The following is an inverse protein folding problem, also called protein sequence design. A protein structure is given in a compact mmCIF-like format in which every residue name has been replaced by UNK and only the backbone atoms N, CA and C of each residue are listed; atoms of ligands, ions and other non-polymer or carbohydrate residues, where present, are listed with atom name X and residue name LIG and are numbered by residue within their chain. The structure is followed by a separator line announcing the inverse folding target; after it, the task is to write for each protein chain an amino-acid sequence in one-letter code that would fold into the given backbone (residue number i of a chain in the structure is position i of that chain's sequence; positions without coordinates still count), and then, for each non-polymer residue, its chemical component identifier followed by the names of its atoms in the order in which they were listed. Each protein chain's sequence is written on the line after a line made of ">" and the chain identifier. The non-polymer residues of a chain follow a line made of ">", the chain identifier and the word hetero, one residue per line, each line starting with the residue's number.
data_IF_520079820430
#
_entry.id   IF_520079820430
#
_cell.length_a   1.000
_cell.length_b   1.000
_cell.length_c   1.000
_cell.angle_alpha   90.00
_cell.angle_beta   90.00
_cell.angle_gamma   90.00
#
_symmetry.space_group_name_H-M   'P 1'
#
loop_
_entity.id
_entity.type
_entity.pdbx_description
1 polymer ?
#
# COMPACT_ATOMS: atom_id res chain seq x y z
N UNK A 1 3.00 -13.42 6.48
CA UNK A 1 1.82 -12.67 7.61
C UNK A 1 2.29 -13.08 8.95
N UNK A 2 2.21 -15.00 9.54
CA UNK A 2 2.90 -14.85 10.78
C UNK A 2 4.25 -13.84 11.47
N UNK A 3 5.33 -13.68 10.74
CA UNK A 3 6.31 -13.11 11.23
C UNK A 3 5.79 -11.23 11.48
N UNK A 4 4.42 -10.49 10.46
CA UNK A 4 4.14 -9.50 11.24
C UNK A 4 3.57 -9.19 12.54
N UNK A 5 2.74 -10.58 12.71
CA UNK A 5 2.02 -10.70 13.78
C UNK A 5 2.86 -10.79 15.17
N UNK A 6 3.44 -11.66 15.04
CA UNK A 6 4.78 -11.98 15.84
C UNK A 6 5.41 -10.74 16.09
N UNK A 7 5.71 -9.84 15.31
CA UNK A 7 6.99 -8.68 15.29
C UNK A 7 5.65 -7.48 16.33
N UNK A 8 4.54 -7.36 15.44
CA UNK A 8 3.90 -5.85 15.57
C UNK A 8 2.53 -6.36 16.24
N UNK A 9 2.42 -7.68 16.63
CA UNK A 9 1.00 -8.39 17.77
C UNK A 9 -0.08 -8.38 16.72
N UNK A 10 -1.31 -8.46 17.46
CA UNK A 10 -2.51 -9.26 16.77
C UNK A 10 -2.85 -8.19 15.52
N UNK A 11 -3.25 -8.88 14.41
CA UNK A 11 -3.52 -8.04 13.63
C UNK A 11 -5.09 -7.64 13.48
N UNK A 12 -4.95 -6.18 13.32
CA UNK A 12 -6.90 -5.77 13.46
C UNK A 12 -7.85 -6.31 12.54
N UNK A 13 -8.88 -7.17 13.31
CA UNK A 13 -9.65 -7.47 12.54
C UNK A 13 -10.43 -6.74 11.02
N UNK A 14 -10.57 -5.58 11.27
CA UNK A 14 -10.97 -4.82 10.15
C UNK A 14 -10.40 -5.00 9.15
N UNK A 15 -8.97 -5.06 8.89
CA UNK A 15 -8.49 -5.34 7.84
C UNK A 15 -8.53 -6.84 7.43
N UNK A 16 -8.40 -7.13 8.55
CA UNK A 16 -8.24 -9.21 7.92
C UNK A 16 -8.84 -9.54 7.33
N UNK A 17 -9.93 -8.79 7.58
CA UNK A 17 -11.59 -9.34 6.95
C UNK A 17 -11.71 -8.49 5.54
N UNK A 18 -11.15 -7.67 5.12
CA UNK A 18 -11.59 -6.31 3.91
C UNK A 18 -10.91 -7.15 2.60
N UNK A 19 -9.48 -7.91 3.09
CA UNK A 19 -8.86 -7.92 2.10
C UNK A 19 -9.46 -8.73 0.83
N UNK A 20 -8.62 -8.62 -0.36
CA UNK A 20 -9.72 -10.18 -1.41
C UNK A 20 -8.83 -11.43 -1.10
N UNK A 21 -7.28 -11.48 -0.97
CA UNK A 21 -7.01 -12.82 0.00
C UNK A 21 -7.34 -12.83 1.34
N UNK A 22 -7.96 -12.57 2.20
CA UNK A 22 -8.54 -12.84 3.46
C UNK A 22 -9.14 -14.29 3.79
N UNK A 23 -9.61 -14.66 3.08
CA UNK A 23 -10.44 -15.86 3.30
C UNK A 23 -9.20 -16.70 3.62
N UNK A 24 -7.88 -16.66 2.13
CA UNK A 24 -6.88 -17.89 2.43
C UNK A 24 -5.81 -17.69 3.70
N UNK A 25 -5.85 -16.26 3.93
CA UNK A 25 -4.64 -15.86 5.37
C UNK A 25 -5.98 -16.09 6.89
N UNK A 26 -6.96 -15.20 6.76
CA UNK A 26 -7.39 -15.87 8.13
C UNK A 26 -8.91 -16.59 8.24
N UNK A 27 -8.89 -16.55 9.24
CA UNK A 27 -10.45 -17.36 9.44
C UNK A 27 -11.76 -16.74 9.72
N UNK A 28 -12.04 -16.69 8.71
CA UNK A 28 -13.30 -15.95 8.36
C UNK A 28 -14.71 -16.16 9.59
N UNK A 29 -14.71 -17.09 9.59
CA UNK A 29 -15.73 -17.94 10.47
C UNK A 29 -15.89 -17.64 11.70
N UNK A 30 -17.17 -16.92 12.13
CA UNK A 30 -17.64 -16.81 13.76
C UNK A 30 -17.90 -17.97 14.73
N UNK A 31 -17.18 -18.52 15.72
CA UNK A 31 -17.79 -19.32 16.36
C UNK A 31 -20.07 -19.03 16.66
N UNK A 32 -20.58 -19.97 15.52
CA UNK A 32 -21.71 -20.29 15.51
C UNK A 32 -22.73 -19.24 17.09
N UNK A 33 -22.74 -17.88 16.26
CA UNK A 33 -24.48 -17.30 17.05
C UNK A 33 -25.16 -17.10 15.76
N UNK A 34 -25.86 -17.21 15.40
CA UNK A 34 -26.80 -16.47 15.18
C UNK A 34 -27.79 -15.42 16.12
N UNK A 35 -28.32 -14.08 15.67
CA UNK A 35 -28.02 -13.38 14.38
C UNK A 35 -27.35 -12.32 15.22
N UNK A 36 -25.86 -11.76 15.15
CA UNK A 36 -24.85 -11.07 15.76
C UNK A 36 -24.17 -10.92 14.88
N UNK A 37 -24.26 -9.83 14.25
CA UNK A 37 -23.01 -9.38 13.08
C UNK A 37 -21.63 -9.12 13.47
N UNK A 38 -20.98 -10.49 13.91
CA UNK A 38 -20.03 -10.67 14.77
C UNK A 38 -19.02 -11.19 13.30
N UNK A 39 -18.57 -10.12 13.02
CA UNK A 39 -17.16 -9.89 12.03
C UNK A 39 -16.46 -11.50 12.45
N UNK A 40 -16.04 -12.10 11.64
CA UNK A 40 -15.15 -13.64 12.00
C UNK A 40 -14.23 -12.89 13.20
N UNK A 41 -13.45 -14.19 13.16
CA UNK A 41 -12.32 -13.79 14.39
C UNK A 41 -11.23 -13.73 13.99
N UNK A 42 -11.10 -13.31 12.94
CA UNK A 42 -9.92 -12.82 12.34
C UNK A 42 -8.54 -13.52 12.96
N UNK A 43 -8.24 -14.25 13.10
CA UNK A 43 -7.05 -15.24 13.55
C UNK A 43 -6.08 -15.90 12.25
N UNK A 44 -5.33 -16.37 12.38
CA UNK A 44 -4.36 -17.20 10.94
C UNK A 44 -4.72 -18.49 11.13
N UNK A 45 -5.26 -18.67 9.60
CA UNK A 45 -6.37 -20.36 9.50
C UNK A 45 -5.15 -21.37 10.21
N UNK A 46 -3.58 -21.22 8.94
CA UNK A 46 -2.91 -21.96 9.38
C UNK A 46 -1.87 -22.49 10.21
N UNK A 47 -1.76 -21.24 10.85
CA UNK A 47 -0.61 -21.21 11.88
C UNK A 47 -1.48 -20.58 12.91
N UNK A 48 -1.29 -21.64 14.57
CA UNK A 48 -2.28 -21.74 15.72
C UNK A 48 -1.10 -21.55 16.62
N UNK A 49 0.22 -21.38 16.26
CA UNK A 49 1.03 -21.60 17.46
C UNK A 49 1.71 -20.03 17.00
N UNK A 50 1.87 -18.90 17.46
CA UNK A 50 2.48 -17.75 17.07
C UNK A 50 3.47 -17.40 18.49
N UNK A 51 5.03 -16.92 18.21
CA UNK A 51 5.66 -16.43 19.26
C UNK A 51 6.09 -15.17 18.94
N UNK A 52 5.23 -14.50 19.88
CA UNK A 52 6.02 -12.73 20.18
C UNK A 52 6.74 -12.63 20.55
N UNK A 53 7.75 -11.82 19.98
CA UNK A 53 8.68 -11.26 19.84
C UNK A 53 8.86 -9.90 19.38
N UNK A 54 9.35 -8.90 20.20
CA UNK A 54 8.56 -7.42 19.97
C UNK A 54 10.03 -6.65 19.05
N UNK A 55 9.92 -5.70 18.39
CA UNK A 55 10.96 -5.20 17.86
C UNK A 55 12.26 -4.97 18.89
N UNK A 56 12.12 -4.43 20.29
CA UNK A 56 12.76 -3.82 20.86
C UNK A 56 13.68 -5.56 21.55
N UNK A 57 12.91 -6.34 21.56
CA UNK A 57 14.06 -7.42 22.30
C UNK A 57 14.54 -8.10 20.95
N UNK A 58 13.94 -8.07 19.86
CA UNK A 58 14.95 -8.82 18.51
C UNK A 58 16.03 -7.64 18.43
N UNK A 59 16.21 -6.54 18.44
CA UNK A 59 17.00 -5.71 18.55
C UNK A 59 18.55 -6.00 19.40
N UNK A 60 17.88 -5.98 20.75
CA UNK A 60 18.65 -6.67 21.95
C UNK A 60 19.25 -7.59 22.09
N UNK A 61 18.20 -9.11 21.38
CA UNK A 61 18.53 -10.02 21.73
C UNK A 61 20.19 -10.68 20.52
N UNK A 62 18.83 -10.29 19.50
CA UNK A 62 19.61 -11.15 18.22
C UNK A 62 20.89 -9.90 17.63
N UNK A 63 20.58 -8.87 17.93
CA UNK A 63 21.48 -8.15 17.06
C UNK A 63 22.70 -7.12 18.45
N UNK A 64 22.53 -7.54 19.63
CA UNK A 64 22.84 -6.92 20.31
C UNK A 64 22.92 -5.55 20.70
N UNK A 65 21.96 -4.75 20.50
CA UNK A 65 21.63 -3.55 20.87
C UNK A 65 21.92 -3.20 21.79
N UNK A 66 22.16 -1.95 22.50
CA UNK A 66 22.11 -1.61 23.81
C UNK A 66 20.25 -1.21 23.92
N UNK A 67 20.03 -1.76 25.07
CA UNK A 67 18.64 -0.57 25.39
C UNK A 67 18.33 0.04 25.15
N UNK A 68 18.63 1.42 24.99
CA UNK A 68 18.85 2.37 25.00
C UNK A 68 18.92 2.76 23.62
N UNK A 69 19.29 2.33 22.62
CA UNK A 69 19.60 2.14 21.45
C UNK A 69 18.51 1.75 20.44
N UNK A 70 18.13 0.52 21.08
CA UNK A 70 16.99 -0.67 20.77
C UNK A 70 15.66 0.05 20.64
N UNK A 71 15.39 1.03 21.94
CA UNK A 71 14.23 1.48 22.17
C UNK A 71 14.40 2.76 20.73
N UNK A 72 15.22 3.64 20.59
CA UNK A 72 15.03 4.75 19.80
C UNK A 72 14.91 4.15 18.32
N UNK A 73 15.71 2.99 18.29
CA UNK A 73 15.34 2.42 16.88
C UNK A 73 13.91 2.19 16.73
N UNK A 74 13.76 1.32 17.82
CA UNK A 74 12.35 0.64 17.47
C UNK A 74 11.09 1.93 18.18
N UNK A 75 11.42 2.96 18.36
CA UNK A 75 10.57 4.17 17.97
C UNK A 75 10.12 4.93 16.76
N UNK A 76 11.65 4.74 16.42
CA UNK A 76 11.89 4.84 14.83
C UNK A 76 10.72 4.60 13.73
N UNK A 77 11.06 3.30 13.89
CA UNK A 77 10.65 2.13 13.25
C UNK A 77 9.24 1.81 13.08
N UNK A 78 8.58 2.22 14.51
CA UNK A 78 7.60 1.31 15.17
C UNK A 78 5.91 2.45 14.29
N UNK A 79 6.20 3.46 14.36
CA UNK A 79 5.37 4.55 13.45
C UNK A 79 5.13 3.70 11.62
N UNK A 80 6.61 3.52 10.94
CA UNK A 80 6.39 3.10 9.94
C UNK A 80 5.98 1.71 9.88
N UNK A 81 5.94 1.09 10.37
CA UNK A 81 4.95 -0.73 10.73
C UNK A 81 3.63 -1.03 10.70
N UNK A 82 2.90 0.40 11.00
CA UNK A 82 1.42 0.37 11.78
C UNK A 82 0.49 0.07 10.49
N UNK A 83 -0.11 -1.19 10.39
CA UNK A 83 -1.03 -1.81 9.61
C UNK A 83 -1.86 -1.27 9.16
N UNK A 84 -2.59 -0.23 9.56
CA UNK A 84 -3.24 0.57 9.06
C UNK A 84 -3.06 1.95 8.30
N UNK A 85 -2.71 1.84 6.73
CA UNK A 85 -1.74 2.59 6.14
C UNK A 85 -2.33 4.14 6.04
N UNK A 86 -3.21 4.79 6.86
CA UNK A 86 -3.83 5.87 7.27
C UNK A 86 -3.38 6.32 8.39
N UNK A 87 -2.61 5.67 9.14
CA UNK A 87 -2.00 5.76 10.10
C UNK A 87 -0.73 5.88 10.16
N UNK A 88 -0.09 5.36 9.06
CA UNK A 88 1.18 5.16 9.27
C UNK A 88 1.90 6.19 8.68
N UNK A 89 3.13 6.62 9.70
CA UNK A 89 3.82 7.89 9.58
C UNK A 89 4.67 8.38 8.28
N UNK A 90 4.26 9.55 8.10
CA UNK A 90 4.99 9.76 6.46
C UNK A 90 6.16 10.33 6.59
N UNK A 91 7.07 10.27 5.64
CA UNK A 91 8.64 9.88 5.39
C UNK A 91 9.11 11.49 5.85
N UNK A 92 8.06 12.91 5.42
CA UNK A 92 8.91 13.80 6.34
C UNK A 92 8.25 13.53 8.18
N UNK A 93 7.40 13.12 8.45
CA UNK A 93 7.48 13.13 10.10
C UNK A 93 8.58 12.09 10.81
N UNK A 94 8.83 11.34 9.69
CA UNK A 94 10.09 10.40 10.38
C UNK A 94 11.99 11.25 10.04
N UNK A 95 11.82 11.77 9.22
CA UNK A 95 13.10 12.69 8.99
C UNK A 95 13.17 13.68 10.52
N UNK A 96 12.65 14.63 10.79
CA UNK A 96 12.01 15.14 12.36
C UNK A 96 12.38 14.23 13.42
N UNK A 97 12.46 12.68 13.30
CA UNK A 97 12.88 12.20 14.97
C UNK A 97 14.15 11.79 14.89
N UNK A 98 14.48 11.73 16.04
CA UNK A 98 15.29 12.25 17.49
C UNK A 98 16.85 11.16 17.19
N UNK A 99 16.35 9.82 16.17
CA UNK A 99 17.39 9.35 16.35
C UNK A 99 17.95 9.45 15.02
N UNK A 100 17.26 10.03 14.06
CA UNK A 100 18.28 10.55 12.48
C UNK A 100 18.37 11.98 13.30
N UNK A 101 18.08 12.79 13.72
CA UNK A 101 18.90 13.99 14.09
C UNK A 101 20.06 14.08 14.35
N UNK A 102 20.44 12.55 15.24
CA UNK A 102 21.40 12.70 16.63
C UNK A 102 22.48 12.25 15.18
N UNK A 103 22.26 11.84 13.87
CA UNK A 103 23.71 11.16 12.81
C UNK A 103 23.35 12.35 12.26
N UNK A 104 22.49 13.97 12.14
CA UNK A 104 23.36 14.79 11.26
C UNK A 104 24.61 15.07 11.80
N UNK A 105 25.65 15.37 11.49
CA UNK A 105 26.81 15.77 11.17
C UNK A 105 26.06 17.47 10.74
N UNK A 106 26.51 18.53 11.11
CA UNK A 106 25.69 20.32 10.78
C UNK A 106 26.42 19.90 9.34
N UNK A 107 25.45 20.32 7.97
CA UNK A 107 25.91 20.04 6.85
C UNK A 107 26.92 20.84 6.69
N UNK A 108 27.87 20.87 6.31
CA UNK A 108 29.12 21.44 5.90
C UNK A 108 28.90 22.46 5.78
N UNK A 109 29.45 23.73 5.88
CA UNK A 109 28.99 25.70 5.63
C UNK A 109 29.15 25.79 3.98
N UNK A 110 27.79 25.94 3.38
CA UNK A 110 28.31 26.17 1.94
C UNK A 110 29.33 26.64 1.88
N UNK A 111 30.39 26.29 1.03
CA UNK A 111 31.58 26.90 0.47
C UNK A 111 31.39 28.06 -0.45
N UNK A 112 31.40 28.94 -0.32
CA UNK A 112 31.03 29.81 -1.70
C UNK A 112 31.87 29.60 -2.48
N UNK A 113 31.66 28.73 -3.31
CA UNK A 113 32.43 28.32 -4.64
C UNK A 113 33.24 29.51 -5.00
N UNK A 114 33.90 30.17 -5.57
CA UNK A 114 34.95 30.87 -5.92
C UNK A 114 35.14 30.26 -7.49
N UNK A 115 34.49 29.60 -8.23
CA UNK A 115 34.59 29.63 -9.50
C UNK A 115 33.24 29.81 -10.33
N UNK A 116 33.25 30.26 -11.51
CA UNK A 116 32.26 31.04 -11.85
C UNK A 116 31.86 29.93 -13.31
N UNK A 117 31.05 30.64 -14.30
CA UNK A 117 30.79 29.81 -15.43
C UNK A 117 29.89 28.58 -15.55
N UNK A 118 28.79 28.86 -15.53
CA UNK A 118 27.99 29.27 -16.78
C UNK A 118 26.65 29.41 -17.01
N UNK A 119 26.49 30.57 -18.01
CA UNK A 119 25.75 31.14 -17.69
C UNK A 119 24.32 30.39 -18.28
N UNK A 120 23.16 31.12 -18.14
CA UNK A 120 21.81 30.88 -18.76
C UNK A 120 21.50 30.28 -20.35
N UNK A 121 21.15 29.46 -20.96
CA UNK A 121 20.51 29.58 -22.17
C UNK A 121 19.44 28.63 -22.44
N UNK A 122 18.50 29.43 -21.42
CA UNK A 122 17.09 28.17 -22.25
C UNK A 122 16.69 28.66 -23.54
N UNK A 123 17.38 28.40 -24.64
CA UNK A 123 15.97 28.32 -25.77
C UNK A 123 15.10 27.47 -26.57
N UNK A 124 13.93 28.34 -26.37
CA UNK A 124 13.10 27.26 -27.62
C UNK A 124 13.50 26.95 -28.46
N UNK A 125 13.60 25.86 -28.52
CA UNK A 125 13.18 25.36 -29.94
C UNK A 125 11.40 24.95 -30.82
N UNK A 126 11.01 25.91 -31.10
CA UNK A 126 9.71 25.73 -31.68
C UNK A 126 9.93 25.51 -33.35
N UNK A 127 9.34 24.53 -34.09
CA UNK A 127 9.37 23.79 -35.19
C UNK A 127 10.39 22.59 -35.48
N UNK A 128 10.42 21.71 -35.53
CA UNK A 128 10.22 20.88 -37.05
C UNK A 128 8.63 20.14 -37.31
N UNK A 129 7.71 21.04 -37.95
CA UNK A 129 6.63 20.08 -38.68
C UNK A 129 6.51 19.51 -39.90
N UNK A 130 6.75 18.14 -39.63
CA UNK A 130 6.15 17.20 -41.15
C UNK A 130 5.38 16.27 -40.49
N UNK A 131 4.21 16.18 -40.33
CA UNK A 131 3.25 15.48 -41.42
C UNK A 131 3.32 13.97 -41.32
N UNK A 132 2.39 13.48 -40.37
CA UNK A 132 1.23 12.96 -41.08
C UNK A 132 0.02 12.43 -39.96
N UNK A 133 -0.94 13.07 -40.50
CA UNK A 133 -2.34 13.57 -39.76
C UNK A 133 -3.26 11.88 -39.44
N UNK A 134 -4.04 12.67 -38.56
CA UNK A 134 -4.90 11.46 -37.92
C UNK A 134 -5.66 10.64 -38.64
N UNK A 135 -6.41 9.53 -38.73
CA UNK A 135 -7.47 8.80 -39.14
C UNK A 135 -8.48 8.88 -38.18
N UNK A 136 -9.62 9.87 -38.02
CA UNK A 136 -10.86 9.94 -37.69
C UNK A 136 -11.73 9.00 -38.53
N UNK A 137 -12.69 8.47 -37.60
CA UNK A 137 -13.97 7.06 -37.40
C UNK A 137 -14.86 7.77 -39.12
N UNK A 138 -15.45 6.89 -39.59
CA UNK A 138 -16.54 6.93 -40.34
C UNK A 138 -17.61 5.89 -40.22
N UNK A 139 -18.08 6.19 -40.44
CA UNK A 139 -19.92 5.46 -40.53
C UNK A 139 -20.24 5.40 -41.30
N UNK A 140 -21.24 4.11 -41.82
CA UNK A 140 -21.98 3.87 -42.50
C UNK A 140 -22.91 1.90 -42.46
N UNK A 141 -23.95 1.77 -41.75
CA UNK A 141 -25.51 2.16 -42.36
C UNK A 141 -25.99 1.17 -43.56
N UNK A 142 -26.66 0.52 -43.49
CA UNK A 142 -27.76 0.12 -44.32
C UNK A 142 -27.79 -1.78 -44.11
N UNK A 143 -28.90 -1.80 -43.09
CA UNK A 143 -30.35 -2.13 -43.68
C UNK A 143 -30.87 -3.05 -44.61
N UNK A 144 -31.82 -3.91 -43.78
CA UNK A 144 -32.75 -4.94 -44.76
C UNK A 144 -32.55 -5.48 -45.63
N UNK A 145 -32.97 -7.39 -45.49
CA UNK A 145 -34.69 -7.99 -45.66
C UNK A 145 -34.68 -8.82 -45.28
N UNK A 146 -36.01 -9.65 -45.11
CA UNK A 146 -36.50 -10.59 -45.18
C UNK A 146 -36.00 -12.03 -44.78
N UNK A 147 -36.60 -12.95 -44.59
CA UNK A 147 -38.11 -13.31 -43.47
C UNK A 147 -37.91 -14.82 -43.51
N UNK A 148 -38.95 -15.26 -42.27
CA UNK A 148 -39.99 -16.12 -42.99
C UNK A 148 -39.65 -17.30 -41.27
N UNK A 149 -40.10 -17.99 -40.41
CA UNK A 149 -41.52 -18.47 -39.73
C UNK A 149 -41.94 -18.83 -38.47
N UNK A 150 -43.16 -18.31 -37.88
CA UNK A 150 -44.07 -18.78 -37.82
C UNK A 150 -43.81 -20.02 -36.91
N UNK A 151 -44.37 -20.14 -35.86
CA UNK A 151 -45.79 -20.57 -35.35
C UNK A 151 -46.43 -19.98 -33.79
N UNK A 152 -47.03 -19.36 -33.47
CA UNK A 152 -48.52 -19.61 -33.06
C UNK A 152 -48.45 -21.00 -31.78
N UNK A 153 -48.98 -20.37 -30.35
CA UNK A 153 -50.24 -20.07 -30.06
C UNK A 153 -49.93 -20.52 -28.61
N UNK A 154 -50.39 -20.01 -27.51
CA UNK A 154 -52.37 -19.38 -27.22
C UNK A 154 -52.36 -18.82 -25.84
N UNK A 155 -53.08 -17.95 -25.65
CA UNK A 155 -54.45 -18.04 -24.83
C UNK A 155 -54.16 -19.00 -23.27
N UNK A 156 -54.67 -18.63 -22.23
CA UNK A 156 -55.46 -17.14 -21.57
C UNK A 156 -55.65 -17.58 -20.30
N UNK A 157 -55.93 -16.23 -19.30
CA UNK A 157 -56.34 -16.52 -18.35
C UNK A 157 -55.62 -16.62 -16.71
#
# INVERSE_FOLDING_TARGET
>A
MAQIVELLGKYPKKLALSGDFSSQIFNSRAPTCQPCLSRGTGELRNITKLRYWSLRDVLVQKYSFSKQDATEVASFLLPMLEYDPRKRATPQQMLAHAWIAKSEHPPPPLHSSPNGVVTAARERRKSRRTSLAPVSPSVAASASTTSTTHVQKSVAQ
#
